data_IF_873956326387
#
_entry.id   IF_873956326387
#
_cell.length_a   1.000
_cell.length_b   1.000
_cell.length_c   1.000
_cell.angle_alpha   90.00
_cell.angle_beta   90.00
_cell.angle_gamma   90.00
#
_symmetry.space_group_name_H-M   'P 1'
#
loop_
_entity.id
_entity.type
_entity.pdbx_description
1 polymer ?
#
# COMPACT_ATOMS: atom_id res chain seq x y z
N UNK A 1 -4.70 24.71 0.47
CA UNK A 1 -5.35 23.69 -0.92
C UNK A 1 -4.42 22.77 -1.25
N UNK A 2 -3.62 22.69 -2.19
CA UNK A 2 -3.13 22.60 -2.69
C UNK A 2 -2.21 20.97 -1.99
N UNK A 3 -2.17 20.93 -0.82
CA UNK A 3 -1.12 20.03 0.06
C UNK A 3 -1.87 19.33 0.40
N UNK A 4 -3.12 19.45 1.31
CA UNK A 4 -3.92 18.60 1.62
C UNK A 4 -4.35 17.22 0.30
N UNK A 5 -4.28 17.44 -0.91
CA UNK A 5 -4.59 16.93 -1.89
C UNK A 5 -3.44 15.40 -2.19
N UNK A 6 -1.92 15.43 -1.57
CA UNK A 6 -0.80 14.96 -1.62
C UNK A 6 -1.47 13.96 -0.39
N UNK A 7 -2.18 14.09 0.54
CA UNK A 7 -2.05 12.71 1.45
C UNK A 7 -3.54 12.18 0.81
N UNK A 8 -4.62 12.68 -0.39
CA UNK A 8 -5.20 11.29 -1.17
C UNK A 8 -4.42 10.71 -2.09
N UNK A 9 -3.13 10.82 -2.17
CA UNK A 9 -2.36 9.54 -2.77
C UNK A 9 -1.84 8.64 -1.86
N UNK A 10 -2.00 8.63 -0.44
CA UNK A 10 -1.41 7.62 -0.28
C UNK A 10 -2.21 6.64 0.58
N UNK A 11 -3.70 6.20 1.01
CA UNK A 11 -4.63 5.24 1.20
C UNK A 11 -4.16 3.93 -0.04
N UNK A 12 -3.93 4.34 -1.27
CA UNK A 12 -3.94 3.27 -1.96
C UNK A 12 -2.52 2.37 -2.22
N UNK A 13 -1.19 2.78 -1.11
CA UNK A 13 0.00 2.45 -1.13
C UNK A 13 -0.31 1.60 0.41
N UNK A 14 -1.32 2.23 1.70
CA UNK A 14 -1.21 1.14 2.45
C UNK A 14 -2.27 0.53 2.08
N UNK A 15 -3.57 0.85 1.83
CA UNK A 15 -5.12 0.52 2.27
C UNK A 15 -5.19 -0.95 0.69
N UNK A 16 -4.67 0.42 -0.55
CA UNK A 16 -4.77 -0.95 -1.65
C UNK A 16 -4.49 -2.41 -1.64
N UNK A 17 -3.63 -2.78 -1.14
CA UNK A 17 -3.56 -4.70 -1.45
C UNK A 17 -5.02 -4.77 -0.57
N UNK A 18 -5.98 -4.44 -0.40
CA UNK A 18 -7.01 -5.19 -0.06
C UNK A 18 -8.03 -4.79 -2.10
N UNK A 19 -7.50 -4.13 -2.37
CA UNK A 19 -8.70 -4.31 -3.95
C UNK A 19 -7.85 -4.83 -4.68
N UNK A 20 -6.13 -4.57 -4.67
CA UNK A 20 -5.54 -5.26 -5.39
C UNK A 20 -5.35 -6.88 -5.34
N UNK A 21 -5.22 -7.22 -3.98
CA UNK A 21 -5.20 -8.33 -3.56
C UNK A 21 -6.07 -9.18 -3.14
N UNK A 22 -7.28 -8.59 -3.79
CA UNK A 22 -8.74 -9.49 -3.46
C UNK A 22 -8.62 -11.26 -3.77
N UNK A 23 -9.17 -12.18 -2.70
CA UNK A 23 -8.93 -13.72 -3.34
C UNK A 23 -10.32 -13.99 -3.62
N UNK A 24 -10.67 -14.20 -4.87
CA UNK A 24 -11.74 -14.59 -5.62
C UNK A 24 -12.02 -16.45 -4.91
N UNK A 25 -13.36 -16.32 -4.75
CA UNK A 25 -13.29 -17.61 -5.03
C UNK A 25 -13.06 -18.79 -6.01
N UNK A 26 -12.26 -19.94 -5.59
CA UNK A 26 -11.41 -20.24 -7.13
C UNK A 26 -11.51 -22.07 -6.48
N UNK A 27 -10.97 -22.54 -6.95
CA UNK A 27 -10.74 -24.87 -6.81
C UNK A 27 -9.70 -24.36 -8.02
N UNK A 28 -9.74 -26.07 -7.61
CA UNK A 28 -7.96 -26.19 -7.98
C UNK A 28 -8.37 -26.88 -10.32
N UNK A 29 -7.88 -26.42 -10.51
CA UNK A 29 -7.52 -27.11 -11.76
C UNK A 29 -7.32 -28.64 -12.08
N UNK A 30 -8.48 -29.58 -12.74
CA UNK A 30 -8.45 -30.83 -12.77
C UNK A 30 -8.31 -30.99 -14.22
N UNK A 31 -7.19 -31.38 -14.46
CA UNK A 31 -7.02 -31.86 -15.86
C UNK A 31 -8.17 -32.72 -16.11
N UNK A 32 -8.46 -32.87 -17.55
CA UNK A 32 -9.42 -34.03 -18.30
C UNK A 32 -10.99 -33.72 -18.23
N UNK A 33 -11.18 -32.97 -16.76
CA UNK A 33 -12.37 -32.63 -16.60
C UNK A 33 -13.44 -31.70 -17.32
N UNK A 34 -12.60 -30.87 -18.15
CA UNK A 34 -13.73 -29.83 -18.92
C UNK A 34 -14.15 -30.93 -20.51
N UNK A 35 -13.08 -31.86 -20.71
CA UNK A 35 -13.26 -32.97 -22.08
C UNK A 35 -14.62 -33.53 -21.38
N UNK A 36 -14.35 -34.47 -20.03
CA UNK A 36 -15.73 -35.64 -19.26
C UNK A 36 -16.63 -34.41 -19.18
N UNK A 37 -16.95 -33.34 -18.85
CA UNK A 37 -17.81 -32.55 -18.44
C UNK A 37 -18.63 -31.77 -20.03
N UNK A 38 -17.94 -32.04 -20.87
CA UNK A 38 -18.29 -31.49 -22.52
C UNK A 38 -18.87 -32.79 -22.91
N UNK A 39 -18.41 -34.25 -22.83
CA UNK A 39 -18.86 -35.44 -23.70
C UNK A 39 -20.15 -35.72 -22.76
N UNK A 40 -20.12 -35.29 -21.41
CA UNK A 40 -21.15 -36.12 -20.20
C UNK A 40 -22.82 -34.95 -20.83
N UNK A 41 -22.04 -33.40 -21.07
CA UNK A 41 -23.30 -32.39 -21.30
C UNK A 41 -23.50 -31.79 -20.12
N UNK A 42 -22.48 -31.73 -18.86
CA UNK A 42 -22.95 -31.44 -17.39
C UNK A 42 -23.25 -29.87 -17.72
N UNK A 43 -23.86 -29.46 -16.49
CA UNK A 43 -24.58 -28.17 -16.26
C UNK A 43 -22.85 -27.70 -15.06
N UNK A 44 -22.48 -26.38 -15.28
CA UNK A 44 -21.62 -26.22 -14.33
C UNK A 44 -21.97 -26.64 -12.41
N UNK A 45 -23.10 -26.37 -12.21
CA UNK A 45 -23.61 -27.23 -11.17
C UNK A 45 -23.15 -28.44 -10.53
N UNK A 46 -23.40 -29.31 -11.79
CA UNK A 46 -23.12 -30.85 -12.14
C UNK A 46 -21.85 -31.01 -11.98
N UNK A 47 -20.97 -30.20 -12.59
CA UNK A 47 -19.56 -30.48 -12.91
C UNK A 47 -19.38 -30.18 -11.47
N UNK A 48 -19.15 -28.93 -10.65
CA UNK A 48 -18.86 -28.83 -9.73
C UNK A 48 -18.86 -29.94 -8.42
N UNK A 49 -20.23 -30.20 -8.02
CA UNK A 49 -20.81 -31.50 -7.86
C UNK A 49 -20.13 -32.57 -7.54
N UNK A 50 -19.75 -33.07 -8.61
CA UNK A 50 -19.03 -34.41 -8.87
C UNK A 50 -17.36 -33.83 -8.36
N UNK A 51 -16.81 -32.62 -9.13
CA UNK A 51 -15.62 -32.63 -9.21
C UNK A 51 -14.41 -31.87 -8.19
N UNK A 52 -15.28 -31.71 -7.37
CA UNK A 52 -14.94 -30.68 -5.94
C UNK A 52 -15.08 -31.22 -4.67
N UNK A 53 -14.48 -31.13 -3.96
CA UNK A 53 -14.61 -31.80 -2.33
C UNK A 53 -15.45 -31.44 -1.79
N UNK A 54 -16.71 -31.87 -1.49
CA UNK A 54 -17.85 -31.41 -0.13
C UNK A 54 -18.44 -29.89 -0.88
N UNK A 55 -18.46 -30.03 -2.15
CA UNK A 55 -19.09 -28.67 -2.64
C UNK A 55 -20.67 -28.16 -2.17
N UNK A 56 -20.83 -26.90 -1.66
CA UNK A 56 -22.51 -26.68 -1.33
C UNK A 56 -22.08 -26.63 0.66
N UNK A 57 -20.87 -27.19 0.98
CA UNK A 57 -21.06 -26.76 2.75
C UNK A 57 -20.45 -25.97 3.21
N UNK A 58 -20.86 -24.71 3.21
CA UNK A 58 -20.21 -23.61 3.36
C UNK A 58 -19.20 -23.00 4.81
N UNK A 59 -19.67 -24.24 5.73
CA UNK A 59 -18.60 -24.67 6.50
C UNK A 59 -17.10 -25.50 6.66
N UNK A 60 -17.06 -26.30 5.49
CA UNK A 60 -15.83 -27.02 4.71
C UNK A 60 -15.68 -26.60 3.24
N UNK A 61 -16.46 -25.56 2.85
CA UNK A 61 -16.06 -25.10 1.33
C UNK A 61 -14.67 -24.16 1.70
N UNK A 62 -13.71 -23.76 2.25
CA UNK A 62 -12.48 -23.16 2.93
C UNK A 62 -11.60 -24.41 2.68
N UNK A 63 -11.82 -25.77 3.36
CA UNK A 63 -10.63 -26.78 2.98
C UNK A 63 -10.86 -27.25 1.88
N UNK A 64 -12.24 -27.08 1.03
CA UNK A 64 -12.18 -28.23 0.02
C UNK A 64 -11.81 -27.13 -0.93
N UNK A 65 -11.49 -25.98 -1.34
CA UNK A 65 -11.04 -24.94 -2.22
C UNK A 65 -9.42 -25.50 -2.67
N UNK A 66 -9.16 -25.95 -1.28
CA UNK A 66 -7.45 -26.22 -1.81
C UNK A 66 -7.45 -27.21 -1.87
N UNK A 67 -8.10 -28.79 -2.24
CA UNK A 67 -8.05 -30.05 -2.25
C UNK A 67 -8.85 -30.22 -4.04
N UNK A 68 -8.43 -31.61 -4.41
CA UNK A 68 -9.19 -31.90 -5.23
C UNK A 68 -8.91 -33.50 -5.17
N UNK A 69 -9.76 -34.02 -6.07
CA UNK A 69 -9.79 -35.91 -5.94
C UNK A 69 -8.88 -36.06 -6.55
N UNK A 70 -7.88 -37.04 -6.31
CA UNK A 70 -6.96 -37.75 -6.92
C UNK A 70 -6.89 -39.04 -7.77
N UNK A 71 -7.66 -38.51 -8.96
CA UNK A 71 -8.38 -39.19 -9.64
C UNK A 71 -7.99 -38.10 -11.13
N UNK A 72 -7.51 -39.77 -12.73
CA UNK A 72 -7.55 -38.93 -13.83
C UNK A 72 -9.28 -39.44 -14.22
N UNK A 73 -9.07 -38.14 -14.45
CA UNK A 73 -10.31 -37.77 -15.52
C UNK A 73 -10.54 -38.12 -17.16
N UNK A 74 -9.07 -38.85 -17.33
CA UNK A 74 -9.09 -38.92 -18.83
C UNK A 74 -9.20 -40.49 -19.13
N UNK A 75 -9.45 -41.31 -17.74
CA UNK A 75 -9.69 -42.73 -17.58
C UNK A 75 -11.03 -43.35 -18.66
N UNK A 76 -11.00 -44.05 -19.17
CA UNK A 76 -12.05 -44.96 -19.76
C UNK A 76 -12.82 -46.04 -19.12
N UNK A 77 -14.31 -45.64 -19.37
CA UNK A 77 -14.95 -45.68 -18.27
C UNK A 77 -15.40 -45.22 -17.05
N UNK A 78 -15.20 -43.09 -17.13
CA UNK A 78 -16.15 -43.08 -16.05
C UNK A 78 -17.59 -42.72 -16.32
N UNK A 79 -18.55 -43.01 -15.64
CA UNK A 79 -19.62 -42.83 -15.93
C UNK A 79 -20.33 -41.29 -16.18
N UNK A 80 -21.01 -40.78 -16.10
CA UNK A 80 -21.55 -39.32 -16.19
C UNK A 80 -22.30 -39.31 -15.13
N UNK A 81 -23.05 -40.20 -14.61
CA UNK A 81 -24.09 -40.15 -13.54
C UNK A 81 -23.21 -40.23 -12.11
N UNK A 82 -22.32 -40.60 -11.94
CA UNK A 82 -21.74 -41.27 -10.78
C UNK A 82 -20.46 -41.78 -10.95
N UNK A 83 -19.22 -40.31 -11.42
CA UNK A 83 -18.28 -40.49 -11.62
C UNK A 83 -16.79 -41.31 -10.66
N UNK A 84 -17.43 -41.08 -9.11
CA UNK A 84 -16.59 -41.15 -7.95
C UNK A 84 -16.98 -42.94 -7.57
N UNK A 85 -18.06 -43.52 -8.17
CA UNK A 85 -18.69 -44.91 -7.61
C UNK A 85 -17.38 -45.78 -8.03
N UNK A 86 -16.63 -45.91 -8.47
CA UNK A 86 -15.74 -46.40 -8.86
C UNK A 86 -14.35 -46.75 -8.07
N UNK A 87 -14.29 -45.47 -7.47
CA UNK A 87 -13.09 -45.49 -6.47
C UNK A 87 -13.30 -45.83 -5.03
N UNK A 88 -15.09 -45.32 -4.90
CA UNK A 88 -15.29 -45.69 -3.37
C UNK A 88 -15.07 -47.28 -3.86
N UNK A 89 -15.47 -48.22 -4.12
CA UNK A 89 -15.66 -49.86 -3.85
C UNK A 89 -14.40 -50.32 -3.94
N UNK A 90 -12.91 -49.87 -4.13
CA UNK A 90 -11.84 -50.29 -4.19
C UNK A 90 -11.08 -50.16 -2.75
N UNK A 91 -11.73 -49.32 -2.09
CA UNK A 91 -10.83 -49.03 -0.84
C UNK A 91 -11.26 -49.21 0.41
N UNK A 92 -11.33 -49.79 1.33
CA UNK A 92 -12.25 -49.88 2.58
C UNK A 92 -12.31 -48.71 3.20
N UNK A 93 -12.03 -47.84 3.00
CA UNK A 93 -12.35 -46.52 3.41
C UNK A 93 -13.23 -46.10 1.97
N UNK A 94 -14.50 -45.40 3.07
CA UNK A 94 -15.23 -44.73 1.82
C UNK A 94 -15.43 -43.84 1.45
N UNK A 95 -14.40 -42.81 1.68
CA UNK A 95 -13.62 -42.29 1.06
C UNK A 95 -12.64 -41.69 -0.44
N UNK A 96 -12.86 -41.23 -1.30
CA UNK A 96 -11.93 -41.11 -2.23
C UNK A 96 -10.85 -40.31 -2.07
N UNK A 97 -9.20 -40.46 -2.20
CA UNK A 97 -8.77 -39.82 -1.78
C UNK A 97 -8.34 -38.69 -2.22
N UNK A 98 -7.50 -37.45 -1.73
CA UNK A 98 -7.64 -36.10 -1.72
C UNK A 98 -6.22 -35.83 -1.98
N UNK A 99 -5.89 -35.10 -3.22
CA UNK A 99 -4.24 -34.35 -3.11
C UNK A 99 -4.70 -32.83 -3.21
N UNK A 100 -3.03 -32.17 -3.12
CA UNK A 100 -2.92 -30.79 -3.26
C UNK A 100 -3.11 -30.59 -4.44
N UNK A 101 -3.48 -29.10 -4.94
CA UNK A 101 -4.00 -28.77 -6.15
C UNK A 101 -2.34 -28.26 -6.62
N UNK A 102 -2.01 -29.18 -7.59
CA UNK A 102 -0.33 -28.99 -8.35
C UNK A 102 -0.52 -28.09 -10.20
N UNK A 103 -1.94 -28.68 -10.35
CA UNK A 103 -1.95 -28.64 -12.15
C UNK A 103 -2.71 -26.44 -12.00
N UNK A 104 -2.73 -26.20 -11.25
CA UNK A 104 -2.89 -24.74 -11.02
C UNK A 104 -4.86 -24.71 -10.31
N UNK A 105 -5.34 -23.35 -11.19
CA UNK A 105 -6.60 -23.07 -10.33
C UNK A 105 -7.14 -21.92 -11.26
N UNK A 106 -8.92 -22.06 -11.17
CA UNK A 106 -9.48 -22.14 -11.36
C UNK A 106 -10.11 -20.76 -10.77
N UNK A 107 -10.19 -19.27 -11.01
CA UNK A 107 -11.12 -18.42 -10.45
C UNK A 107 -12.58 -17.64 -10.66
N UNK A 108 -13.13 -18.03 -9.94
CA UNK A 108 -14.53 -17.39 -10.22
C UNK A 108 -14.97 -15.92 -9.92
N UNK A 109 -14.42 -15.24 -10.59
CA UNK A 109 -13.94 -13.69 -10.90
C UNK A 109 -14.35 -13.14 -12.21
N UNK A 110 -14.75 -11.95 -12.18
CA UNK A 110 -14.51 -11.06 -13.71
C UNK A 110 -13.54 -10.56 -13.98
N UNK A 111 -12.84 -9.87 -12.72
CA UNK A 111 -11.87 -9.15 -12.80
C UNK A 111 -10.79 -9.75 -12.60
N UNK A 112 -9.14 -8.90 -12.79
CA UNK A 112 -8.21 -9.83 -12.21
C UNK A 112 -7.31 -9.44 -10.93
N UNK A 113 -6.87 -10.22 -9.95
CA UNK A 113 -6.34 -9.62 -9.16
C UNK A 113 -4.56 -10.01 -9.04
N UNK A 114 -4.10 -9.47 -8.00
CA UNK A 114 -2.33 -10.08 -7.56
C UNK A 114 -2.99 -11.39 -7.21
N UNK A 115 -3.95 -12.08 -6.91
CA UNK A 115 -4.06 -13.77 -6.30
C UNK A 115 -3.85 -14.28 -7.85
N UNK A 116 -5.05 -13.90 -8.45
CA UNK A 116 -5.65 -14.60 -9.92
C UNK A 116 -4.25 -14.49 -10.83
N UNK A 117 -3.60 -13.75 -10.67
CA UNK A 117 -2.71 -13.60 -11.61
C UNK A 117 -0.96 -14.85 -11.38
N UNK A 118 -0.57 -14.68 -9.77
CA UNK A 118 0.30 -15.52 -9.54
C UNK A 118 0.31 -16.81 -8.43
N UNK A 119 -1.36 -16.91 -8.67
CA UNK A 119 -1.48 -18.31 -7.98
C UNK A 119 -1.80 -17.84 -6.54
N UNK A 120 -1.68 -16.73 -6.04
CA UNK A 120 -1.21 -16.76 -4.05
C UNK A 120 -2.50 -17.32 -3.06
N UNK A 121 -2.88 -18.66 -3.70
CA UNK A 121 -3.96 -19.18 -2.85
C UNK A 121 -3.24 -20.30 -2.14
N UNK A 122 -3.86 -21.06 -0.68
CA UNK A 122 -3.70 -22.14 -0.40
C UNK A 122 -2.11 -21.99 0.27
N UNK A 123 -1.63 -23.00 -0.02
CA UNK A 123 -0.14 -22.92 0.51
C UNK A 123 1.18 -21.69 0.12
N UNK A 124 0.32 -21.07 -1.12
CA UNK A 124 0.92 -19.95 -1.28
C UNK A 124 0.36 -18.56 -0.57
N UNK A 125 -0.55 -18.52 0.08
CA UNK A 125 -1.20 -17.56 0.43
C UNK A 125 -0.42 -16.72 1.84
N UNK A 126 0.45 -17.05 2.52
CA UNK A 126 0.82 -16.49 3.34
C UNK A 126 1.77 -15.14 2.29
N UNK A 127 2.14 -15.08 0.88
CA UNK A 127 2.86 -14.61 0.06
C UNK A 127 1.94 -12.86 0.07
N UNK A 128 0.68 -13.10 0.18
CA UNK A 128 -0.01 -11.91 0.47
C UNK A 128 0.49 -11.00 1.49
N UNK A 129 0.56 -11.81 2.57
CA UNK A 129 0.72 -11.50 3.60
C UNK A 129 2.57 -10.73 4.10
N UNK A 130 2.95 -11.50 3.34
CA UNK A 130 4.84 -11.01 3.34
C UNK A 130 4.29 -9.49 2.19
N UNK A 131 3.43 -9.19 1.33
CA UNK A 131 3.40 -8.10 0.53
C UNK A 131 3.01 -7.31 1.27
N UNK A 132 2.28 -7.20 2.61
CA UNK A 132 1.61 -5.85 3.12
C UNK A 132 2.90 -6.43 3.80
N UNK A 133 3.40 -7.11 4.62
CA UNK A 133 4.93 -6.99 5.66
C UNK A 133 6.10 -6.18 5.61
N UNK A 134 6.12 -6.49 4.24
CA UNK A 134 7.19 -5.49 3.25
C UNK A 134 6.45 -3.67 3.42
N UNK A 135 5.61 -3.94 2.91
CA UNK A 135 5.35 -1.93 3.12
C UNK A 135 5.32 -1.72 4.44
N UNK A 136 5.30 -2.39 5.84
CA UNK A 136 5.11 -1.51 6.74
C UNK A 136 6.71 -2.11 7.32
N UNK A 137 7.80 -2.57 7.31
CA UNK A 137 8.70 -2.90 7.33
C UNK A 137 9.80 -1.36 6.37
N UNK A 138 9.35 -1.32 5.19
CA UNK A 138 9.34 -0.08 4.63
C UNK A 138 9.15 0.82 5.39
N UNK A 139 7.65 1.20 5.84
CA UNK A 139 7.37 2.40 6.62
C UNK A 139 8.42 2.46 8.06
N UNK A 140 8.70 1.28 8.46
CA UNK A 140 9.33 1.76 9.85
C UNK A 140 11.20 2.35 9.33
N UNK A 141 11.33 1.57 8.45
CA UNK A 141 12.93 2.10 7.95
C UNK A 141 12.94 3.54 7.35
N UNK A 142 11.89 3.83 6.25
CA UNK A 142 11.64 4.93 5.84
C UNK A 142 11.26 6.53 6.48
N UNK A 143 10.53 5.71 7.83
CA UNK A 143 10.40 6.68 8.49
C UNK A 143 11.63 7.57 9.50
N UNK A 144 12.32 6.84 9.71
CA UNK A 144 13.76 7.35 10.12
C UNK A 144 14.67 7.61 9.34
N UNK A 145 14.86 6.91 8.26
CA UNK A 145 15.50 7.18 6.86
C UNK A 145 15.35 8.59 6.32
N UNK A 146 13.87 8.74 5.94
CA UNK A 146 13.75 9.79 5.25
C UNK A 146 13.47 11.26 6.18
N UNK A 147 13.21 11.00 7.15
CA UNK A 147 12.67 12.60 8.45
C UNK A 147 14.11 12.59 8.42
N UNK A 148 15.45 11.94 8.92
CA UNK A 148 16.68 12.57 8.95
C UNK A 148 17.49 13.14 7.83
N UNK A 149 16.52 13.01 6.27
CA UNK A 149 17.10 13.43 5.14
C UNK A 149 16.33 14.59 4.72
N UNK A 150 15.13 14.63 5.25
CA UNK A 150 14.16 15.80 5.49
C UNK A 150 14.47 16.86 5.76
N UNK A 151 15.47 16.67 7.25
CA UNK A 151 16.18 18.00 8.13
C UNK A 151 17.19 17.80 7.92
N UNK A 152 17.86 17.74 7.10
CA UNK A 152 19.34 17.88 6.29
C UNK A 152 19.02 18.19 5.07
N UNK A 153 18.38 18.09 4.49
CA UNK A 153 18.10 18.71 2.75
C UNK A 153 17.30 19.22 2.43
N UNK A 154 16.38 19.63 3.29
CA UNK A 154 14.97 20.41 3.74
C UNK A 154 13.93 19.98 3.01
N UNK A 155 12.44 20.04 3.23
CA UNK A 155 11.42 19.42 3.49
C UNK A 155 10.70 19.22 2.37
N UNK A 156 10.96 19.97 1.07
CA UNK A 156 10.59 20.08 0.17
C UNK A 156 10.90 19.39 -0.96
N UNK A 157 12.64 19.22 -1.02
CA UNK A 157 13.64 18.54 -1.66
C UNK A 157 12.88 17.15 -1.35
N UNK A 158 13.05 16.62 -0.15
CA UNK A 158 12.82 15.63 0.50
C UNK A 158 11.41 15.28 -0.22
N UNK A 159 9.86 15.66 -0.28
CA UNK A 159 8.93 15.51 -0.67
C UNK A 159 8.70 15.07 -2.26
N UNK A 160 9.69 15.78 -2.83
CA UNK A 160 9.43 15.78 -4.17
C UNK A 160 10.40 14.28 -4.84
N UNK A 161 11.35 13.86 -4.22
CA UNK A 161 12.37 12.68 -4.01
C UNK A 161 11.16 11.38 -3.62
N UNK A 162 10.64 11.60 -2.53
CA UNK A 162 9.72 10.48 -2.11
C UNK A 162 8.64 10.22 -3.24
N UNK A 163 8.10 11.52 -3.77
CA UNK A 163 6.92 11.45 -4.52
C UNK A 163 7.30 10.61 -5.78
N UNK A 164 8.71 10.98 -6.34
CA UNK A 164 9.25 10.72 -7.92
C UNK A 164 9.13 9.26 -7.73
N UNK A 165 9.98 8.82 -6.84
CA UNK A 165 10.48 7.44 -6.27
C UNK A 165 8.54 6.39 -5.92
N UNK A 166 8.35 7.10 -5.35
CA UNK A 166 7.10 6.14 -5.31
C UNK A 166 6.44 6.16 -6.74
N UNK A 167 5.91 7.31 -7.54
CA UNK A 167 5.52 7.39 -8.37
C UNK A 167 6.29 6.51 -9.54
N UNK A 168 7.34 6.18 -9.51
CA UNK A 168 8.25 5.31 -10.42
C UNK A 168 7.95 3.99 -9.99
N UNK A 169 8.20 3.59 -8.70
CA UNK A 169 7.37 2.47 -8.26
C UNK A 169 6.31 1.68 -8.79
N UNK A 170 5.65 2.59 -8.40
CA UNK A 170 4.26 2.19 -8.85
C UNK A 170 3.72 1.80 -10.12
N UNK A 171 4.28 2.59 -10.90
CA UNK A 171 4.24 1.91 -12.53
C UNK A 171 5.05 1.04 -11.98
N UNK A 172 6.17 0.78 -11.77
CA UNK A 172 6.83 -0.35 -12.47
C UNK A 172 6.38 -1.63 -12.20
N UNK A 173 5.52 -1.91 -10.71
CA UNK A 173 5.08 -2.65 -10.12
C UNK A 173 3.56 -2.93 -10.99
N UNK A 174 3.01 -2.14 -11.49
CA UNK A 174 1.79 -2.42 -12.56
C UNK A 174 2.95 -3.02 -13.92
N UNK A 175 4.25 -2.70 -14.05
CA UNK A 175 4.64 -3.84 -15.13
C UNK A 175 5.18 -5.18 -14.54
N UNK A 176 4.86 -4.93 -13.36
CA UNK A 176 6.16 -6.05 -12.90
C UNK A 176 5.64 -7.71 -13.38
N UNK A 177 6.74 -8.58 -14.04
CA UNK A 177 6.53 -9.76 -14.71
C UNK A 177 6.25 -10.67 -13.45
N UNK A 178 7.22 -10.67 -12.62
CA UNK A 178 7.32 -11.67 -11.64
C UNK A 178 6.96 -11.10 -9.71
N UNK A 179 6.14 -12.08 -9.28
CA UNK A 179 6.14 -11.60 -7.48
C UNK A 179 6.88 -11.28 -6.98
N UNK A 180 8.00 -11.59 -7.46
CA UNK A 180 9.29 -11.16 -6.41
C UNK A 180 9.45 -9.33 -6.74
N UNK A 181 9.57 -8.95 -7.99
CA UNK A 181 9.82 -7.72 -8.31
C UNK A 181 8.72 -6.99 -7.47
N UNK A 182 7.51 -7.32 -7.76
CA UNK A 182 6.49 -6.86 -7.24
C UNK A 182 6.64 -6.18 -5.46
N UNK A 183 7.56 -7.60 -5.37
CA UNK A 183 7.19 -7.07 -3.73
C UNK A 183 8.64 -6.00 -3.29
N UNK A 184 9.41 -6.26 -4.03
CA UNK A 184 10.79 -5.38 -4.40
C UNK A 184 10.70 -3.79 -4.51
N UNK A 185 9.69 -4.32 -5.39
CA UNK A 185 8.81 -2.31 -5.99
C UNK A 185 8.11 -1.64 -4.61
N UNK A 186 7.21 -2.71 -4.14
CA UNK A 186 6.43 -2.34 -2.98
C UNK A 186 6.87 -1.95 -1.64
N UNK A 187 8.43 -2.65 -1.73
CA UNK A 187 9.22 -2.47 -0.32
C UNK A 187 9.90 -0.80 -0.64
N UNK A 188 9.90 -0.68 -1.43
CA UNK A 188 10.45 0.66 -2.07
C UNK A 188 9.44 1.42 -2.17
N UNK A 189 8.08 1.12 -2.60
CA UNK A 189 6.96 2.18 -2.17
C UNK A 189 6.91 2.68 -0.66
N UNK A 190 7.17 1.48 -0.01
CA UNK A 190 7.23 1.96 1.67
C UNK A 190 8.01 2.44 2.43
N UNK A 191 9.42 2.44 1.95
CA UNK A 191 10.19 3.30 2.35
C UNK A 191 10.09 4.40 2.18
N UNK A 192 9.74 5.09 0.76
CA UNK A 192 9.61 6.33 0.31
C UNK A 192 8.37 7.45 1.13
N UNK A 193 7.07 6.18 1.28
CA UNK A 193 5.56 6.77 1.62
C UNK A 193 5.98 7.27 2.77
N UNK A 194 5.83 6.58 4.24
CA UNK A 194 5.73 7.16 5.53
C UNK A 194 6.76 8.29 5.85
N UNK A 195 7.84 8.27 5.22
CA UNK A 195 8.69 9.47 5.15
C UNK A 195 8.16 10.85 4.38
N UNK A 196 7.72 10.73 3.39
CA UNK A 196 7.30 11.29 2.73
C UNK A 196 5.86 11.90 2.91
N UNK A 197 4.66 11.41 3.72
CA UNK A 197 3.76 11.76 4.60
C UNK A 197 4.36 12.49 5.68
N UNK A 198 5.10 12.31 6.61
CA UNK A 198 5.62 13.46 7.65
C UNK A 198 5.75 14.09 6.69
N UNK A 199 6.97 14.42 6.04
CA UNK A 199 7.52 15.57 5.65
C UNK A 199 6.28 16.61 5.35
N UNK A 200 5.66 16.16 4.89
CA UNK A 200 4.28 16.43 4.07
C UNK A 200 3.85 17.45 5.28
N UNK A 201 3.24 16.94 6.56
CA UNK A 201 2.35 17.10 7.36
C UNK A 201 3.58 18.05 8.15
N UNK A 202 4.70 18.20 8.44
CA UNK A 202 5.30 19.17 8.97
C UNK A 202 5.91 20.13 8.26
N UNK A 203 6.06 20.06 6.45
CA UNK A 203 5.79 21.46 5.70
C UNK A 203 4.58 22.20 6.04
N UNK A 204 3.37 21.62 6.10
CA UNK A 204 2.17 22.35 6.33
C UNK A 204 2.45 22.88 7.62
N UNK A 205 2.43 22.20 9.28
CA UNK A 205 2.42 22.77 10.31
C UNK A 205 3.38 23.76 10.60
N UNK A 206 3.82 23.70 9.65
CA UNK A 206 5.31 24.95 9.81
C UNK A 206 4.76 25.98 9.34
N UNK A 207 3.62 26.09 7.82
CA UNK A 207 3.32 27.72 7.83
C UNK A 207 2.53 27.67 8.27
N UNK A 208 1.93 26.90 9.22
CA UNK A 208 0.64 27.37 9.91
C UNK A 208 0.99 27.78 11.66
N UNK A 209 0.31 28.90 11.79
CA UNK A 209 0.51 29.77 13.19
C UNK A 209 0.22 28.48 14.19
N UNK A 210 0.28 28.45 15.40
CA UNK A 210 0.35 27.54 16.38
C UNK A 210 -1.44 27.23 16.61
N UNK A 211 -2.13 28.80 16.45
CA UNK A 211 -3.71 28.64 16.35
C UNK A 211 -4.42 27.42 15.64
N UNK A 212 -4.13 27.51 14.44
CA UNK A 212 -4.77 26.73 13.27
C UNK A 212 -3.84 25.20 13.11
N UNK A 213 -2.70 25.15 13.97
CA UNK A 213 -1.89 23.69 14.01
C UNK A 213 -3.22 22.37 14.24
N UNK A 214 -4.24 22.35 14.40
CA UNK A 214 -4.49 21.73 15.19
C UNK A 214 -6.16 21.02 14.02
N UNK A 215 -6.36 22.02 13.99
CA UNK A 215 -7.37 21.80 12.46
C UNK A 215 -6.52 21.47 10.80
N UNK A 216 -5.26 21.82 10.86
CA UNK A 216 -4.71 21.67 9.81
C UNK A 216 -4.59 20.17 9.92
N UNK A 217 -4.21 19.83 10.83
CA UNK A 217 -3.93 18.32 11.65
C UNK A 217 -5.20 17.52 10.67
N UNK A 218 -6.45 18.05 11.62
CA UNK A 218 -7.82 17.59 11.19
C UNK A 218 -8.16 16.99 9.83
N UNK A 219 -7.81 18.32 9.15
CA UNK A 219 -8.27 18.63 7.39
C UNK A 219 -7.26 17.96 7.15
N UNK A 220 -6.02 17.51 7.40
CA UNK A 220 -4.92 16.49 6.67
C UNK A 220 -5.34 14.82 7.34
N UNK A 221 -6.03 14.56 7.91
CA UNK A 221 -6.46 12.97 8.36
C UNK A 221 -7.90 12.83 7.57
N UNK A 222 -8.78 14.03 7.43
CA UNK A 222 -10.37 13.95 6.53
C UNK A 222 -9.67 13.98 4.75
N UNK A 223 -8.63 13.97 4.60
CA UNK A 223 -8.41 14.10 3.27
C UNK A 223 -7.64 12.70 2.89
N UNK A 224 -7.44 11.70 3.65
CA UNK A 224 -6.61 10.30 3.79
C UNK A 224 -8.09 9.35 4.11
N UNK A 225 -9.02 9.95 4.69
CA UNK A 225 -10.43 9.26 4.63
C UNK A 225 -11.26 9.81 3.08
N UNK A 226 -11.05 10.72 2.78
CA UNK A 226 -11.61 10.51 1.30
C UNK A 226 -10.54 10.33 0.36
N UNK A 227 -9.90 9.83 0.22
CA UNK A 227 -8.88 9.41 -0.79
C UNK A 227 -8.97 7.72 -0.62
N UNK A 228 -9.95 7.45 0.59
CA UNK A 228 -10.11 5.62 0.89
C UNK A 228 -11.29 5.55 -0.23
N UNK A 229 -12.26 6.67 -0.34
CA UNK A 229 -13.31 6.39 -0.35
C UNK A 229 -13.13 6.47 -2.25
N UNK A 230 -12.43 7.72 -2.51
CA UNK A 230 -11.80 7.35 -4.20
C UNK A 230 -11.57 6.59 -4.52
N UNK A 231 -10.17 5.79 -3.79
CA UNK A 231 -9.56 4.55 -4.06
C UNK A 231 -10.98 3.67 -3.99
N UNK A 232 -11.86 3.07 -3.32
CA UNK A 232 -12.54 2.29 -3.59
C UNK A 232 -13.95 2.72 -4.58
N UNK A 233 -14.55 3.59 -4.86
CA UNK A 233 -15.09 3.35 -6.00
C UNK A 233 -14.33 4.03 -7.34
N UNK A 234 -13.32 3.74 -7.35
CA UNK A 234 -12.42 4.12 -8.81
C UNK A 234 -12.28 2.21 -8.92
N UNK A 235 -12.02 1.20 -7.45
CA UNK A 235 -11.75 -0.14 -7.45
C UNK A 235 -13.07 -0.49 -8.40
N UNK A 236 -13.88 -0.22 -7.97
CA UNK A 236 -15.07 -0.89 -8.33
C UNK A 236 -15.57 -0.58 -9.50
N UNK A 237 -14.74 0.66 -10.26
CA UNK A 237 -15.05 0.99 -11.99
C UNK A 237 -14.22 0.33 -12.55
N UNK A 238 -12.81 -0.30 -12.11
CA UNK A 238 -11.53 -0.99 -12.71
C UNK A 238 -11.16 -2.26 -11.89
N UNK A 239 -11.87 -3.09 -12.87
CA UNK A 239 -11.76 -4.49 -11.88
C UNK A 239 -10.28 -5.46 -12.24
N UNK A 240 -9.63 -4.53 -13.01
CA UNK A 240 -8.16 -5.07 -13.29
C UNK A 240 -7.26 -4.56 -12.61
N UNK A 241 -6.54 -4.89 -11.93
CA UNK A 241 -5.38 -4.51 -10.86
C UNK A 241 -4.27 -3.79 -11.27
N UNK A 242 -3.90 -4.18 -12.35
CA UNK A 242 -2.32 -3.73 -12.96
C UNK A 242 -2.94 -2.02 -13.85
N UNK A 243 -4.43 -2.21 -14.35
CA UNK A 243 -4.92 -0.66 -14.76
C UNK A 243 -5.63 0.01 -13.36
N UNK A 244 -5.96 -0.46 -11.93
CA UNK A 244 -6.11 0.02 -11.24
C UNK A 244 -4.86 1.12 -10.13
N UNK A 245 -3.71 0.19 -10.52
CA UNK A 245 -2.37 0.59 -9.84
C UNK A 245 -1.95 2.15 -10.86
N UNK A 246 -2.10 1.81 -12.30
CA UNK A 246 -1.98 2.69 -12.89
C UNK A 246 -3.03 4.12 -12.75
N UNK A 247 -3.96 3.67 -12.46
CA UNK A 247 -5.00 5.04 -12.42
C UNK A 247 -4.66 5.83 -11.03
N UNK A 248 -4.67 5.00 -10.29
CA UNK A 248 -4.11 5.65 -8.77
C UNK A 248 -2.77 6.47 -8.72
N UNK A 249 -1.60 5.29 -8.95
CA UNK A 249 -0.16 5.91 -9.30
C UNK A 249 -0.06 7.35 -10.49
N UNK A 250 -0.38 6.96 -11.51
CA UNK A 250 -0.40 8.16 -12.29
C UNK A 250 -1.05 10.13 -11.96
N UNK A 251 -1.84 10.17 -11.31
CA UNK A 251 -2.05 11.53 -11.04
C UNK A 251 -0.88 11.73 -9.86
N UNK A 252 0.23 10.93 -9.30
CA UNK A 252 1.04 11.90 -8.62
C UNK A 252 2.12 12.41 -8.72
N UNK A 253 2.50 12.47 -9.93
CA UNK A 253 2.96 13.38 -11.46
C UNK A 253 2.69 14.22 -11.36
N UNK A 254 1.42 14.91 -11.22
CA UNK A 254 0.42 16.33 -11.12
C UNK A 254 1.47 16.69 -9.41
N UNK A 255 1.51 15.87 -8.58
CA UNK A 255 2.40 16.72 -7.45
C UNK A 255 3.59 17.03 -7.52
N UNK A 256 4.29 16.57 -8.62
CA UNK A 256 5.59 17.29 -8.48
C UNK A 256 5.28 18.78 -9.23
N UNK A 257 4.39 19.19 -10.12
CA UNK A 257 4.20 20.33 -10.51
C UNK A 257 4.32 21.24 -9.02
N UNK A 258 4.01 20.77 -7.77
CA UNK A 258 4.34 21.24 -6.28
C UNK A 258 5.27 22.12 -6.06
N UNK A 259 6.46 21.56 -7.13
CA UNK A 259 7.95 22.53 -7.10
C UNK A 259 7.83 23.65 -7.33
N UNK A 260 7.22 24.08 -8.45
CA UNK A 260 6.64 26.00 -8.34
C UNK A 260 6.24 26.28 -7.52
N UNK A 261 5.24 25.92 -7.23
CA UNK A 261 4.42 26.15 -6.24
C UNK A 261 4.41 26.44 -4.70
N UNK A 262 5.63 25.39 -4.35
CA UNK A 262 5.47 25.13 -2.74
C UNK A 262 6.92 26.39 -2.36
N UNK A 263 7.20 27.05 -1.75
CA UNK A 263 8.61 27.23 -1.30
C UNK A 263 8.69 26.29 -0.03
N UNK A 264 9.89 26.44 0.06
CA UNK A 264 10.52 25.60 1.22
C UNK A 264 10.37 26.22 2.83
N UNK A 265 10.26 25.43 3.89
CA UNK A 265 10.04 25.62 5.25
C UNK A 265 10.78 27.23 5.85
N UNK A 266 10.41 28.11 5.96
CA UNK A 266 11.21 29.15 6.53
C UNK A 266 11.46 28.67 7.86
N UNK A 267 10.90 28.05 8.86
CA UNK A 267 11.88 27.45 9.95
C UNK A 267 12.88 26.61 9.84
N UNK A 268 12.91 25.89 8.97
CA UNK A 268 14.21 24.68 8.18
C UNK A 268 15.46 26.13 7.55
N UNK A 269 14.98 26.87 6.61
CA UNK A 269 15.51 27.85 6.24
C UNK A 269 16.60 28.90 7.12
N UNK A 270 15.73 29.50 8.34
CA UNK A 270 16.11 29.77 9.65
C UNK A 270 17.05 29.04 10.02
N UNK A 271 17.07 28.20 10.69
CA UNK A 271 17.75 26.67 11.23
C UNK A 271 19.20 26.44 10.32
N UNK A 272 19.13 26.90 9.48
CA UNK A 272 20.30 26.56 7.95
C UNK A 272 21.07 27.91 7.94
N UNK A 273 20.48 28.51 8.59
CA UNK A 273 21.34 30.09 8.48
C UNK A 273 21.40 30.93 7.24
N UNK A 274 19.65 30.76 6.52
CA UNK A 274 19.40 31.03 5.23
C UNK A 274 18.48 31.84 5.54
N UNK A 275 18.96 33.28 6.35
CA UNK A 275 17.76 33.75 6.85
C UNK A 275 17.24 35.06 5.81
N UNK A 276 18.09 35.01 4.38
CA UNK A 276 17.37 36.15 3.58
C UNK A 276 16.08 35.55 2.56
N UNK A 277 16.56 34.08 1.95
CA UNK A 277 15.68 33.11 1.66
C UNK A 277 14.19 33.12 2.88
N UNK A 278 14.48 32.54 3.65
CA UNK A 278 13.20 32.77 5.25
C UNK A 278 12.45 34.36 5.02
N UNK A 279 13.31 35.06 5.01
CA UNK A 279 12.70 36.88 4.88
C UNK A 279 11.76 36.70 3.64
N UNK A 280 12.46 36.27 2.66
CA UNK A 280 11.55 36.31 1.25
C UNK A 280 9.97 35.29 1.75
N UNK A 281 10.22 34.10 1.91
CA UNK A 281 9.45 33.76 2.32
C UNK A 281 7.87 34.23 2.90
N UNK A 282 8.32 34.20 4.39
CA UNK A 282 7.86 35.15 5.30
C UNK A 282 6.95 36.33 4.70
N UNK A 283 7.74 37.04 3.85
CA UNK A 283 7.09 38.16 3.31
C UNK A 283 6.44 38.15 2.17
N UNK A 284 6.29 36.83 1.73
CA UNK A 284 5.84 36.86 0.69
C UNK A 284 3.95 36.11 1.21
N UNK A 285 4.14 35.04 2.10
CA UNK A 285 3.06 34.74 2.93
C UNK A 285 2.28 36.08 3.98
N UNK A 286 2.96 37.19 4.51
CA UNK A 286 2.37 38.32 5.00
C UNK A 286 1.56 38.84 3.80
N UNK A 287 2.22 39.13 2.64
CA UNK A 287 1.60 39.68 1.56
C UNK A 287 -0.06 38.91 1.51
N UNK A 288 0.13 37.72 1.14
CA UNK A 288 -0.66 36.84 0.99
C UNK A 288 -2.13 36.64 1.91
N UNK A 289 -1.45 37.20 3.29
CA UNK A 289 -2.24 36.97 4.38
C UNK A 289 -2.91 38.83 4.66
N UNK A 290 -2.29 39.60 3.85
CA UNK A 290 -2.98 40.56 4.36
C UNK A 290 -2.67 41.54 5.72
N UNK A 291 -1.31 40.99 5.77
CA UNK A 291 -0.68 41.24 7.21
C UNK A 291 0.80 41.99 6.97
N UNK A 292 1.01 42.92 7.18
CA UNK A 292 2.25 43.44 7.72
C UNK A 292 2.95 42.89 8.93
N UNK A 293 4.60 42.50 8.63
CA UNK A 293 5.59 42.15 9.35
C UNK A 293 5.74 42.99 10.58
N UNK A 294 5.08 42.48 11.81
CA UNK A 294 6.08 42.86 13.15
C UNK A 294 7.94 43.05 12.73
N UNK A 295 8.10 44.67 13.32
CA UNK A 295 9.56 44.61 12.90
C UNK A 295 10.10 43.57 13.98
N UNK A 296 9.51 43.47 15.13
CA UNK A 296 10.44 42.12 16.45
C UNK A 296 10.55 40.58 16.08
N UNK A 297 10.47 40.83 14.61
CA UNK A 297 10.23 39.45 13.54
C UNK A 297 11.63 39.37 13.16
N UNK A 298 12.39 40.65 12.45
CA UNK A 298 13.50 40.74 12.26
C UNK A 298 14.68 40.30 13.53
N UNK A 299 14.29 40.38 14.68
CA UNK A 299 14.95 40.70 16.12
C UNK A 299 14.77 38.87 16.61
N UNK A 300 14.14 38.40 16.19
CA UNK A 300 14.12 36.74 16.35
C UNK A 300 14.78 35.71 15.47
N UNK A 301 15.19 36.39 14.46
CA UNK A 301 16.52 35.25 14.01
C UNK A 301 17.39 35.59 14.56
N UNK A 302 17.89 34.66 15.05
CA UNK A 302 19.11 34.53 15.77
C UNK A 302 20.15 35.28 15.04
N UNK A 303 20.91 36.00 15.72
CA UNK A 303 22.00 36.94 15.49
C UNK A 303 23.13 35.90 15.23
N UNK A 304 24.24 35.60 14.19
CA UNK A 304 25.28 34.63 13.69
C UNK A 304 26.02 34.14 15.04
N UNK A 305 25.32 33.41 15.87
CA UNK A 305 25.88 32.63 16.96
C UNK A 305 26.84 31.42 16.51
N UNK A 306 28.08 31.97 16.14
CA UNK A 306 28.80 31.07 15.68
C UNK A 306 29.17 29.70 16.62
N UNK A 307 28.36 29.18 16.90
CA UNK A 307 27.98 27.91 17.80
C UNK A 307 28.18 26.64 16.05
N UNK A 308 29.20 25.52 16.31
CA UNK A 308 28.98 24.76 15.86
C UNK A 308 27.87 23.98 15.37
N UNK A 309 27.31 23.50 14.03
CA UNK A 309 26.45 22.52 13.79
C UNK A 309 26.22 21.76 14.60
N UNK A 310 25.54 21.47 15.70
CA UNK A 310 25.48 20.27 16.23
C UNK A 310 24.49 19.57 15.76
N UNK A 311 24.95 18.40 14.56
CA UNK A 311 24.02 17.62 13.84
C UNK A 311 23.67 16.72 14.90
N UNK A 312 22.24 16.95 14.85
CA UNK A 312 21.24 15.79 15.85
C UNK A 312 21.53 14.52 15.35
N UNK A 313 21.58 13.93 16.04
CA UNK A 313 21.52 12.04 15.93
C UNK A 313 20.61 11.76 16.55
N UNK A 314 20.43 10.48 16.27
CA UNK A 314 19.43 9.67 16.62
C UNK A 314 19.63 9.38 18.02
N UNK A 315 20.72 9.40 18.66
CA UNK A 315 21.33 8.75 20.21
C UNK A 315 20.94 10.18 21.11
N UNK A 316 21.00 11.46 20.36
CA UNK A 316 20.60 12.74 20.78
C UNK A 316 18.91 12.42 22.00
N UNK A 317 18.57 12.10 20.82
CA UNK A 317 16.75 11.50 21.69
C UNK A 317 16.55 11.16 22.88
N UNK A 318 17.75 9.95 23.54
CA UNK A 318 17.41 9.25 24.45
C UNK A 318 18.87 9.88 25.43
N UNK A 319 20.02 11.18 25.00
CA UNK A 319 20.84 11.30 25.94
C UNK A 319 20.60 12.33 26.89
N UNK A 320 19.43 13.12 27.22
CA UNK A 320 19.31 13.71 27.86
C UNK A 320 17.84 13.17 29.14
N UNK A 321 17.66 13.34 30.26
CA UNK A 321 16.32 12.87 30.64
C UNK A 321 15.05 13.45 30.62
N UNK A 322 15.24 14.12 30.14
CA UNK A 322 13.85 15.33 29.92
C UNK A 322 13.32 14.89 28.03
N UNK A 323 14.19 14.90 27.63
CA UNK A 323 14.16 14.25 25.94
C UNK A 323 13.59 13.12 25.53
N UNK A 324 14.25 12.19 27.03
CA UNK A 324 14.25 10.83 26.62
C UNK A 324 12.11 10.20 27.26
N UNK A 325 12.00 11.22 28.20
CA UNK A 325 10.64 11.02 28.77
C UNK A 325 9.67 11.98 27.91
N UNK A 326 9.90 12.73 26.81
CA UNK A 326 8.88 13.45 25.98
C UNK A 326 9.08 12.23 24.89
N UNK A 327 10.17 11.27 24.22
CA UNK A 327 10.09 10.68 23.77
C UNK A 327 9.25 9.42 23.63
N UNK A 328 9.41 8.74 25.11
CA UNK A 328 8.42 7.80 25.33
C UNK A 328 7.09 7.95 25.70
N UNK A 329 7.22 9.18 25.94
CA UNK A 329 5.53 9.66 26.03
C UNK A 329 5.15 9.92 24.46
N UNK A 330 5.76 10.08 23.33
CA UNK A 330 5.15 10.40 22.12
C UNK A 330 5.35 9.25 21.46
N UNK A 331 5.95 7.96 22.11
CA UNK A 331 5.75 6.76 21.44
C UNK A 331 4.60 5.77 22.10
N UNK A 332 4.04 6.36 23.30
CA UNK A 332 2.72 5.46 23.70
C UNK A 332 1.62 6.36 23.31
N UNK A 333 1.44 7.52 22.96
CA UNK A 333 0.67 8.58 22.35
C UNK A 333 0.12 8.12 20.98
N UNK A 334 1.35 7.54 20.30
CA UNK A 334 1.33 7.32 18.64
C UNK A 334 0.75 5.98 18.38
#
# INVERSE_FOLDING_TARGET
MSCHLQKSAFPPIYVGVVFLGFIPEHRCLSPGVAEVSSKCGWSLEEELNHTVPEWGNHEKSLTSQCWRYNMDWNMTGLSCTSPLENFTSHNSQSRVPLMHCEDGWVYNSSGTSIVTEFNLVCEDSWKLDLFQSCVNAGFFVGSISIGYIADRFGRKLCLLITILINSISGILMAFAPSYTWMVIFRLIQGLVSKGGWLTGYILIAEFVGLKYRRTVGIVYQAAFSVGLLVLAAVAYAIPHWRWLQLAVTLPNFFFLLYYWCLPESPRWLIAQKKNDKAMKVINRIAKGNGKKLPSSFQSLIPEEEDGEKHNPSFLDLVRTPQIRKHTFILMYTW
#
